data_IF_542701108694
#
_entry.id   IF_542701108694
#
_cell.length_a   1.000
_cell.length_b   1.000
_cell.length_c   1.000
_cell.angle_alpha   90.00
_cell.angle_beta   90.00
_cell.angle_gamma   90.00
#
_symmetry.space_group_name_H-M   'P 1'
#
loop_
_entity.id
_entity.type
_entity.pdbx_description
1 polymer ?
#
# COMPACT_ATOMS: atom_id res chain seq x y z
N UNK A 1 -10.12 2.38 21.92
CA UNK A 1 -11.47 3.19 21.05
C UNK A 1 -12.59 2.17 20.93
N UNK A 2 -13.55 2.72 21.65
CA UNK A 2 -14.76 2.15 21.17
C UNK A 2 -15.66 2.11 20.03
N UNK A 3 -15.93 1.41 19.33
CA UNK A 3 -16.95 2.01 17.95
C UNK A 3 -18.09 2.96 17.61
N UNK A 4 -18.64 2.60 19.21
CA UNK A 4 -20.12 3.28 19.35
C UNK A 4 -19.23 5.21 19.46
N UNK A 5 -18.19 5.48 20.14
CA UNK A 5 -17.52 6.78 20.05
C UNK A 5 -17.38 7.09 18.56
N UNK A 6 -17.40 6.36 17.56
CA UNK A 6 -16.79 6.92 15.96
C UNK A 6 -18.25 7.03 15.53
N UNK A 7 -19.56 6.12 15.98
CA UNK A 7 -20.56 6.36 15.50
C UNK A 7 -21.52 7.09 15.71
N UNK A 8 -21.38 7.91 17.04
CA UNK A 8 -21.92 9.42 17.92
C UNK A 8 -21.80 10.27 16.85
N UNK A 9 -20.46 9.99 16.21
CA UNK A 9 -20.22 11.51 15.89
C UNK A 9 -20.29 11.61 14.02
N UNK A 10 -19.96 10.01 13.56
CA UNK A 10 -19.54 10.06 12.27
C UNK A 10 -20.87 9.23 11.78
N UNK A 11 -21.03 9.08 10.26
CA UNK A 11 -21.82 7.83 9.43
C UNK A 11 -20.35 7.45 8.84
N UNK A 12 -20.42 6.26 8.70
CA UNK A 12 -19.48 5.83 7.96
C UNK A 12 -20.31 4.47 6.24
N UNK A 13 -19.80 5.32 5.39
CA UNK A 13 -20.45 5.00 4.09
C UNK A 13 -19.91 3.25 3.50
N UNK A 14 -20.44 2.34 3.77
CA UNK A 14 -19.48 1.01 3.84
C UNK A 14 -19.35 1.11 1.77
N UNK A 15 -20.15 1.31 1.19
CA UNK A 15 -19.98 1.77 -0.44
C UNK A 15 -18.79 2.02 -0.71
N UNK A 16 -18.91 3.49 -0.25
CA UNK A 16 -17.57 4.48 -0.76
C UNK A 16 -16.35 4.44 0.59
N UNK A 17 -16.39 3.57 1.83
CA UNK A 17 -15.60 3.73 2.55
C UNK A 17 -15.24 5.06 3.43
N UNK A 18 -15.80 5.74 2.76
CA UNK A 18 -15.94 7.42 3.38
C UNK A 18 -16.64 7.74 4.68
N UNK A 19 -16.06 8.65 5.65
CA UNK A 19 -16.42 9.08 6.67
C UNK A 19 -17.29 10.09 6.59
N UNK A 20 -18.20 10.69 7.25
CA UNK A 20 -19.31 11.70 7.20
C UNK A 20 -19.72 12.13 8.32
N UNK A 21 -18.95 13.81 9.19
CA UNK A 21 -19.68 13.82 10.50
C UNK A 21 -20.91 14.42 10.51
N UNK A 22 -22.07 14.13 11.33
CA UNK A 22 -23.14 14.17 11.29
C UNK A 22 -23.67 15.67 11.82
N UNK A 23 -23.07 16.27 11.49
CA UNK A 23 -23.33 17.29 11.99
C UNK A 23 -23.10 18.57 10.49
N UNK A 24 -23.79 20.10 10.42
CA UNK A 24 -24.07 20.30 9.68
C UNK A 24 -22.60 20.67 8.48
N UNK A 25 -21.54 20.12 8.78
CA UNK A 25 -20.66 20.79 8.07
C UNK A 25 -19.88 18.74 8.03
N UNK A 26 -20.37 18.67 6.70
CA UNK A 26 -19.66 17.01 6.87
C UNK A 26 -17.84 16.37 6.87
N UNK A 27 -17.58 17.39 6.07
CA UNK A 27 -16.40 17.58 6.19
C UNK A 27 -15.60 17.88 7.75
N UNK A 28 -16.33 18.20 8.49
CA UNK A 28 -15.40 18.91 9.73
C UNK A 28 -14.75 17.21 10.63
N UNK A 29 -13.35 17.12 10.90
CA UNK A 29 -13.05 16.19 11.28
C UNK A 29 -12.26 15.06 10.56
N UNK A 30 -12.56 14.94 9.01
CA UNK A 30 -11.87 14.69 8.13
C UNK A 30 -11.03 14.57 7.24
N UNK A 31 -9.94 14.57 7.29
CA UNK A 31 -8.67 14.91 6.72
C UNK A 31 -7.67 14.33 5.96
N UNK A 32 -7.33 14.58 4.52
CA UNK A 32 -6.87 13.55 3.92
C UNK A 32 -4.71 14.34 3.94
N UNK A 33 -4.29 13.27 4.33
CA UNK A 33 -2.82 13.66 4.30
C UNK A 33 -2.07 13.77 2.83
N UNK A 34 -0.77 14.39 3.02
CA UNK A 34 -0.10 14.41 1.74
C UNK A 34 0.41 13.02 1.54
N UNK A 35 0.42 12.35 2.24
CA UNK A 35 0.89 11.01 1.78
C UNK A 35 -0.72 9.95 1.08
N UNK A 36 -1.93 10.80 1.16
CA UNK A 36 -2.90 10.58 0.35
C UNK A 36 -3.65 9.42 1.41
N UNK A 37 -3.35 8.86 2.98
CA UNK A 37 -4.57 8.43 3.04
C UNK A 37 -5.54 9.36 4.47
N UNK A 38 -6.70 8.94 4.72
CA UNK A 38 -7.30 9.47 5.40
C UNK A 38 -7.23 9.50 7.20
N UNK A 39 -8.00 10.46 7.55
CA UNK A 39 -8.07 10.62 8.98
C UNK A 39 -9.03 11.34 9.59
N UNK A 40 -9.16 11.05 10.61
CA UNK A 40 -10.98 11.44 11.36
C UNK A 40 -10.67 11.68 12.94
N UNK A 41 -11.13 12.50 13.27
CA UNK A 41 -11.07 13.17 14.74
C UNK A 41 -11.66 12.48 15.63
N UNK A 42 -11.66 11.61 16.68
CA UNK A 42 -12.29 10.96 17.35
C UNK A 42 -11.79 11.78 19.14
N UNK A 43 -12.83 11.91 19.60
CA UNK A 43 -12.38 12.38 21.11
C UNK A 43 -11.34 13.65 20.86
N UNK A 44 -9.84 13.38 21.79
CA UNK A 44 -9.08 14.76 21.04
C UNK A 44 -8.15 14.69 20.15
N UNK A 45 -8.14 12.92 19.17
CA UNK A 45 -7.04 13.01 18.67
C UNK A 45 -7.55 12.00 17.19
N UNK A 46 -6.49 12.47 15.83
CA UNK A 46 -6.90 11.92 15.13
C UNK A 46 -6.47 10.14 14.66
N UNK A 47 -7.07 9.31 14.50
CA UNK A 47 -7.27 7.99 13.64
C UNK A 47 -7.26 8.15 12.69
N UNK A 48 -6.26 6.88 11.91
CA UNK A 48 -6.46 6.33 10.59
C UNK A 48 -7.51 5.97 10.08
N UNK A 49 -8.22 6.21 9.23
CA UNK A 49 -9.91 6.01 8.21
C UNK A 49 -9.72 4.11 8.25
N UNK A 50 -8.95 4.32 7.61
CA UNK A 50 -8.99 2.23 7.86
C UNK A 50 -8.52 1.75 8.87
N UNK A 51 -8.01 2.38 10.31
CA UNK A 51 -7.98 1.53 11.44
C UNK A 51 -9.18 1.67 11.94
N UNK A 52 -10.37 2.75 11.81
CA UNK A 52 -11.79 2.98 12.01
C UNK A 52 -12.38 2.40 11.57
N UNK A 53 -12.57 1.79 10.14
CA UNK A 53 -13.25 0.75 9.69
C UNK A 53 -12.89 -0.38 10.36
N UNK A 54 -11.59 -1.03 10.03
CA UNK A 54 -11.12 -2.38 10.89
C UNK A 54 -12.13 -2.34 12.04
N UNK A 55 -11.93 -1.34 12.99
CA UNK A 55 -12.82 -1.23 14.17
C UNK A 55 -14.22 -1.59 13.89
N UNK A 56 -14.61 -0.69 13.44
CA UNK A 56 -16.59 -0.81 13.16
C UNK A 56 -16.84 -2.30 12.57
N UNK A 57 -16.09 -2.77 11.73
CA UNK A 57 -16.01 -4.57 11.00
C UNK A 57 -15.79 -5.45 12.07
N UNK A 58 -14.56 -5.72 13.04
CA UNK A 58 -14.10 -6.69 13.39
C UNK A 58 -14.31 -6.28 15.04
N UNK A 59 -15.02 -5.30 15.44
CA UNK A 59 -14.83 -4.57 17.01
C UNK A 59 -13.55 -4.57 17.86
N UNK A 60 -12.36 -4.92 17.07
CA UNK A 60 -10.91 -4.39 17.25
C UNK A 60 -10.39 -3.56 16.83
N UNK A 61 -9.50 -2.99 17.18
CA UNK A 61 -8.32 -2.13 16.58
C UNK A 61 -7.45 -3.30 16.02
N UNK A 62 -7.38 -2.88 14.45
CA UNK A 62 -5.94 -4.13 13.88
C UNK A 62 -4.50 -4.20 15.01
N UNK A 63 -4.18 -5.26 14.82
CA UNK A 63 -2.55 -5.49 15.50
C UNK A 63 -1.58 -5.62 14.54
N UNK A 64 -2.00 -5.67 13.28
CA UNK A 64 -0.81 -5.66 12.38
C UNK A 64 -1.12 -4.00 11.51
N UNK A 65 -0.31 -3.80 10.33
CA UNK A 65 -0.77 -3.16 9.38
C UNK A 65 -1.87 -3.44 8.51
N UNK A 66 -2.47 -2.23 8.50
CA UNK A 66 -3.57 -2.63 7.01
C UNK A 66 -2.86 -2.10 5.96
N UNK A 67 -3.33 -2.74 5.14
CA UNK A 67 -3.08 -2.45 3.91
C UNK A 67 -3.96 -2.27 2.83
N UNK A 68 -4.21 -1.80 1.67
CA UNK A 68 -5.17 -1.41 0.85
C UNK A 68 -4.68 -2.15 -0.28
N UNK A 69 -5.79 -3.03 -0.61
CA UNK A 69 -5.35 -4.31 -1.48
C UNK A 69 -4.97 -3.65 -2.93
N UNK A 70 -5.97 -2.55 -3.50
CA UNK A 70 -5.79 -2.03 -4.51
C UNK A 70 -4.73 -0.63 -4.73
N UNK A 71 -4.25 -0.83 -3.37
CA UNK A 71 -3.23 0.55 -3.21
C UNK A 71 -3.80 2.12 -3.38
N UNK A 72 -4.88 2.03 -3.05
CA UNK A 72 -5.14 3.45 -3.20
C UNK A 72 -5.57 3.38 -1.82
N UNK A 73 -4.66 4.35 -1.12
CA UNK A 73 -4.61 5.26 0.51
C UNK A 73 -6.00 5.60 1.18
N UNK A 74 -6.60 6.04 0.26
CA UNK A 74 -7.80 6.47 0.34
C UNK A 74 -9.41 5.78 0.28
N UNK A 75 -9.48 4.62 -0.46
CA UNK A 75 -10.28 3.46 -0.72
C UNK A 75 -10.49 2.78 0.72
N UNK A 76 -10.85 2.93 1.57
CA UNK A 76 -11.23 2.40 3.55
C UNK A 76 -12.56 1.56 2.84
N UNK A 77 -12.77 1.56 1.65
CA UNK A 77 -14.10 -0.15 1.84
C UNK A 77 -13.26 -1.68 2.55
N UNK A 78 -13.88 -1.73 3.64
CA UNK A 78 -13.46 -3.07 4.09
C UNK A 78 -13.73 -4.33 3.23
N UNK A 79 -13.81 -4.30 2.52
CA UNK A 79 -13.62 -5.14 1.22
C UNK A 79 -11.78 -5.02 0.80
N UNK A 80 -11.30 -3.79 0.80
CA UNK A 80 -9.81 -3.30 -0.03
C UNK A 80 -9.27 -3.51 1.10
N UNK A 81 -9.69 -3.64 2.51
CA UNK A 81 -8.67 -3.09 4.06
C UNK A 81 -8.39 -4.94 4.20
N UNK A 82 -6.95 -5.08 4.26
CA UNK A 82 -6.48 -6.57 5.01
C UNK A 82 -5.60 -6.25 6.01
N UNK A 83 -5.50 -7.17 7.05
CA UNK A 83 -4.51 -7.01 8.07
C UNK A 83 -3.24 -7.94 7.76
N UNK A 84 -2.49 -7.13 7.43
CA UNK A 84 -0.71 -8.06 6.74
C UNK A 84 0.48 -7.59 7.92
N UNK A 85 1.49 -8.56 7.72
CA UNK A 85 2.50 -8.22 8.42
C UNK A 85 3.18 -6.93 7.29
N UNK A 86 4.12 -6.62 8.26
CA UNK A 86 5.17 -5.72 7.46
C UNK A 86 5.82 -6.45 5.96
N UNK A 87 6.01 -7.94 6.40
CA UNK A 87 6.65 -7.98 4.84
C UNK A 87 5.60 -8.25 4.20
N UNK A 88 4.78 -8.41 3.90
CA UNK A 88 3.27 -8.74 3.41
C UNK A 88 2.68 -7.10 2.63
N UNK A 89 2.99 -6.14 3.40
CA UNK A 89 3.10 -4.77 3.39
C UNK A 89 3.77 -4.35 2.13
N UNK A 90 5.22 -4.50 2.89
CA UNK A 90 6.17 -3.94 1.93
C UNK A 90 6.18 -5.27 0.48
N UNK A 91 5.67 -6.34 0.14
CA UNK A 91 5.49 -6.98 -1.18
C UNK A 91 4.96 -6.47 -1.81
N UNK A 92 3.28 -5.65 -1.51
CA UNK A 92 2.34 -5.25 -2.22
C UNK A 92 2.97 -3.73 -2.74
N UNK A 93 4.20 -3.37 -2.58
CA UNK A 93 5.01 -2.18 -3.07
C UNK A 93 4.76 -2.35 -4.63
N UNK A 94 3.62 -0.92 -5.09
CA UNK A 94 3.26 -0.83 -6.41
C UNK A 94 4.41 -0.36 -7.64
N UNK A 95 5.36 0.72 -6.65
CA UNK A 95 5.71 1.67 -7.42
C UNK A 95 6.95 1.55 -6.89
N UNK A 96 8.30 1.82 -7.59
CA UNK A 96 9.48 2.12 -7.83
C UNK A 96 10.00 3.47 -6.53
N UNK A 97 10.78 3.26 -5.35
CA UNK A 97 11.41 4.09 -5.26
C UNK A 97 11.78 5.39 -5.49
N UNK A 98 11.40 6.72 -4.79
CA UNK A 98 11.64 7.73 -5.78
C UNK A 98 13.28 8.15 -5.98
N UNK A 99 14.18 7.43 -5.51
CA UNK A 99 15.75 7.46 -6.15
C UNK A 99 15.84 6.26 -6.82
N UNK A 100 14.78 5.53 -7.34
CA UNK A 100 15.18 4.51 -8.64
C UNK A 100 15.88 5.08 -9.88
N UNK A 101 16.95 4.75 -10.40
CA UNK A 101 17.46 5.07 -11.41
C UNK A 101 16.05 4.74 -12.67
N UNK A 102 15.45 3.85 -12.55
CA UNK A 102 14.69 3.42 -13.81
C UNK A 102 13.50 3.73 -13.50
N UNK A 103 12.25 4.43 -12.22
CA UNK A 103 11.61 4.24 -11.91
C UNK A 103 11.02 3.03 -12.05
N UNK A 104 11.04 1.69 -12.22
CA UNK A 104 10.76 0.32 -12.35
C UNK A 104 11.29 -0.22 -11.24
N UNK A 105 10.27 -1.21 -10.56
CA UNK A 105 10.26 -2.48 -9.63
C UNK A 105 11.42 -3.53 -9.80
N UNK A 106 12.35 -3.16 -9.29
CA UNK A 106 12.97 -4.34 -9.22
C UNK A 106 13.67 -4.32 -10.24
N UNK A 107 14.38 -3.27 -10.91
CA UNK A 107 15.36 -3.27 -12.10
C UNK A 107 15.86 -2.38 -12.12
N UNK A 108 17.35 -2.56 -12.46
CA UNK A 108 18.83 -1.93 -11.87
C UNK A 108 19.05 -1.80 -13.64
N UNK A 109 19.97 -0.84 -13.40
CA UNK A 109 20.83 -0.07 -14.73
C UNK A 109 22.42 -1.57 -14.44
N UNK A 110 22.90 -1.78 -15.20
CA UNK A 110 24.55 -2.23 -14.90
C UNK A 110 25.35 -1.28 -15.41
N UNK A 111 26.53 -1.20 -14.72
CA UNK A 111 27.29 -0.56 -14.83
C UNK A 111 28.66 -1.01 -14.87
N UNK A 112 28.99 -1.24 -15.80
CA UNK A 112 30.08 -2.02 -15.91
C UNK A 112 31.34 -1.46 -17.20
N UNK A 113 32.18 -1.46 -16.57
CA UNK A 113 33.59 -1.27 -17.75
C UNK A 113 33.34 -2.46 -18.73
N UNK A 114 33.24 -1.65 -20.53
CA UNK A 114 33.80 -2.55 -21.63
C UNK A 114 32.25 -3.10 -21.67
N UNK A 115 31.59 -3.07 -21.00
CA UNK A 115 29.91 -3.43 -21.51
C UNK A 115 29.31 -2.93 -22.97
N UNK A 116 29.51 -3.56 -23.63
CA UNK A 116 28.84 -2.82 -25.09
C UNK A 116 27.12 -2.82 -25.44
N UNK A 117 26.82 -1.53 -25.18
CA UNK A 117 25.44 -1.73 -24.87
C UNK A 117 24.92 -1.47 -23.63
N UNK A 118 23.67 -0.53 -23.54
CA UNK A 118 23.07 -0.95 -21.96
C UNK A 118 22.48 -1.99 -21.88
N UNK A 119 22.86 -2.36 -20.17
CA UNK A 119 22.19 -3.99 -19.93
C UNK A 119 21.55 -3.46 -19.11
N UNK A 120 20.01 -3.93 -18.27
CA UNK A 120 19.64 -4.09 -17.26
C UNK A 120 19.35 -5.30 -16.44
N UNK A 121 19.40 -5.20 -15.26
CA UNK A 121 19.09 -6.47 -14.24
C UNK A 121 17.60 -6.54 -13.69
N UNK A 122 17.24 -7.50 -13.69
CA UNK A 122 16.30 -8.02 -12.88
C UNK A 122 16.10 -8.26 -11.71
N UNK A 123 15.87 -7.84 -10.48
CA UNK A 123 16.34 -8.61 -9.22
C UNK A 123 15.12 -9.05 -8.20
N UNK A 124 14.80 -10.09 -7.62
CA UNK A 124 13.64 -10.24 -6.68
C UNK A 124 14.29 -9.92 -4.86
N UNK A 125 13.71 -9.49 -4.09
CA UNK A 125 14.15 -9.92 -2.73
C UNK A 125 12.87 -10.68 -1.82
N UNK A 126 13.51 -12.36 -1.73
CA UNK A 126 12.49 -13.57 -1.13
C UNK A 126 12.91 -13.98 0.10
N UNK A 127 12.45 -13.54 0.99
CA UNK A 127 12.97 -13.97 2.71
C UNK A 127 14.28 -13.72 2.62
N UNK A 128 14.45 -12.46 2.69
CA UNK A 128 15.70 -12.02 2.72
C UNK A 128 16.54 -11.74 2.40
N UNK A 129 16.81 -12.78 1.06
CA UNK A 129 17.86 -13.13 0.12
C UNK A 129 17.20 -12.61 -1.08
N UNK A 130 18.33 -11.72 -2.28
CA UNK A 130 18.08 -10.66 -3.20
C UNK A 130 18.29 -12.24 -4.12
N UNK A 131 17.87 -12.36 -5.29
CA UNK A 131 17.16 -13.57 -6.21
C UNK A 131 17.35 -12.94 -7.24
N UNK A 132 18.12 -12.96 -8.48
CA UNK A 132 18.64 -12.55 -9.54
C UNK A 132 17.84 -13.28 -10.71
N UNK A 133 17.11 -12.25 -11.26
CA UNK A 133 15.82 -13.07 -12.23
C UNK A 133 16.65 -13.17 -13.87
N UNK A 134 17.53 -12.20 -14.23
CA UNK A 134 18.21 -12.20 -15.54
C UNK A 134 18.66 -11.02 -15.51
N UNK A 135 19.53 -10.83 -16.95
CA UNK A 135 20.32 -9.50 -17.26
C UNK A 135 19.40 -9.32 -18.64
N UNK A 136 19.21 -7.69 -19.25
CA UNK A 136 18.33 -7.60 -20.00
C UNK A 136 19.09 -6.83 -21.07
N UNK A 137 18.42 -6.52 -22.18
CA UNK A 137 18.64 -5.52 -23.37
C UNK A 137 17.67 -4.18 -23.45
N UNK A 138 16.74 -4.63 -22.63
CA UNK A 138 15.40 -3.70 -22.42
C UNK A 138 15.14 -3.47 -20.81
N UNK A 139 14.92 -2.08 -20.22
CA UNK A 139 13.94 -2.32 -18.73
C UNK A 139 13.19 -2.34 -18.96
N UNK A 140 11.86 -2.23 -19.21
CA UNK A 140 11.03 -3.19 -19.94
C UNK A 140 10.58 -4.57 -19.68
N UNK A 141 11.63 -5.20 -20.40
CA UNK A 141 11.61 -6.65 -20.47
C UNK A 141 12.33 -7.27 -19.05
N UNK A 142 13.16 -6.74 -18.71
CA UNK A 142 13.67 -6.85 -17.04
C UNK A 142 12.37 -6.93 -16.00
N UNK A 143 11.78 -5.72 -16.48
CA UNK A 143 10.55 -5.37 -15.37
C UNK A 143 9.81 -6.11 -15.25
N UNK A 144 8.97 -6.73 -16.62
CA UNK A 144 8.17 -7.69 -17.31
C UNK A 144 8.56 -9.14 -16.22
N UNK A 145 9.44 -9.64 -16.46
CA UNK A 145 10.16 -10.85 -15.57
C UNK A 145 9.91 -10.23 -13.78
N UNK A 146 10.26 -9.09 -13.65
CA UNK A 146 10.29 -9.01 -12.05
C UNK A 146 8.79 -9.05 -11.80
N UNK A 147 8.04 -8.63 -12.61
CA UNK A 147 6.45 -9.16 -12.30
C UNK A 147 5.77 -10.28 -12.44
N UNK A 148 6.17 -10.72 -13.12
CA UNK A 148 6.08 -12.24 -12.79
C UNK A 148 6.40 -12.91 -12.30
N UNK A 149 7.66 -13.49 -11.55
CA UNK A 149 8.29 -13.77 -10.35
C UNK A 149 7.60 -12.55 -8.84
N UNK A 150 6.84 -11.60 -9.22
CA UNK A 150 6.52 -10.95 -7.86
C UNK A 150 5.50 -11.75 -7.66
N UNK A 151 4.51 -11.84 -8.56
CA UNK A 151 3.29 -12.74 -8.68
C UNK A 151 3.22 -14.21 -8.11
N UNK A 152 4.11 -14.81 -8.06
CA UNK A 152 4.76 -16.00 -8.10
C UNK A 152 5.09 -15.80 -6.75
N UNK A 153 6.12 -15.02 -6.24
CA UNK A 153 7.04 -15.36 -5.09
C UNK A 153 6.37 -14.63 -3.64
N UNK A 154 5.59 -13.71 -4.14
CA UNK A 154 4.92 -12.93 -2.52
C UNK A 154 3.95 -12.75 -2.67
N UNK A 155 3.59 -13.43 -1.32
CA UNK A 155 2.51 -13.76 -0.93
C UNK A 155 1.21 -12.34 -0.79
N UNK A 156 2.28 -11.27 -0.26
CA UNK A 156 1.48 -10.11 -0.86
C UNK A 156 1.28 -9.36 -1.71
N UNK A 157 1.45 -10.26 -2.57
CA UNK A 157 2.01 -9.51 -4.36
C UNK A 157 -0.15 -9.08 -4.46
N UNK A 158 -0.26 -7.95 -4.89
CA UNK A 158 -1.95 -7.84 -5.75
C UNK A 158 -1.34 -7.03 -6.97
N UNK A 159 -0.81 -7.30 -7.38
CA UNK A 159 -0.67 -6.53 -9.11
C UNK A 159 -0.37 -7.70 -9.94
#
# INVERSE_FOLDING_TARGET
MDAKAVLEKYQYEPSTGNFQHMSTKPNRGVLKTAKGYVRVFVGKKYYMAHHLVWLLHTGRLPNKQIDHINGKRDDNRFSNLREVSALENSQNQRQAHKTSSTGMLGVSPIRQAGLVGKRWKAQIKVGGRSIHLGTFASPDDAHATYIEAKRRLHAGCTI
#
